data_IF_358307509986
#
_entry.id   IF_358307509986
#
_cell.length_a   1.000
_cell.length_b   1.000
_cell.length_c   1.000
_cell.angle_alpha   90.00
_cell.angle_beta   90.00
_cell.angle_gamma   90.00
#
_symmetry.space_group_name_H-M   'P 1'
#
loop_
_entity.id
_entity.type
_entity.pdbx_description
1 polymer ?
#
# COMPACT_ATOMS: atom_id res chain seq x y z
N UNK A 1 2.42 44.96 10.96
CA UNK A 1 2.76 45.87 9.70
C UNK A 1 1.76 44.39 9.06
N UNK A 2 0.82 44.86 8.55
CA UNK A 2 -0.22 44.11 7.33
C UNK A 2 0.85 44.18 6.16
N UNK A 3 0.89 42.80 6.32
CA UNK A 3 1.34 42.32 4.60
C UNK A 3 0.60 42.82 3.50
N UNK A 4 0.84 43.61 2.54
CA UNK A 4 0.01 43.59 1.44
C UNK A 4 0.94 42.88 0.59
N UNK A 5 0.20 42.42 -0.58
CA UNK A 5 0.38 41.32 -1.26
C UNK A 5 1.62 41.80 -2.44
N UNK A 6 2.55 40.83 -2.34
CA UNK A 6 3.94 40.98 -3.72
C UNK A 6 3.72 41.35 -4.49
N UNK A 7 4.38 42.79 -4.63
CA UNK A 7 4.60 43.33 -6.09
C UNK A 7 5.13 42.47 -7.30
N UNK A 8 3.69 42.54 -8.15
CA UNK A 8 4.66 41.71 -9.38
C UNK A 8 5.74 42.41 -10.26
N UNK A 9 6.13 41.07 -11.12
CA UNK A 9 7.50 41.23 -11.15
C UNK A 9 7.38 42.43 -12.53
N UNK A 10 6.23 42.38 -13.21
CA UNK A 10 6.22 43.54 -14.25
C UNK A 10 6.21 44.94 -13.18
N UNK A 11 5.23 45.77 -12.47
CA UNK A 11 5.81 46.26 -11.92
C UNK A 11 6.89 46.77 -11.12
N UNK A 12 8.10 45.82 -10.78
CA UNK A 12 8.99 46.07 -10.41
C UNK A 12 9.85 46.63 -11.36
N UNK A 13 10.05 45.51 -12.20
CA UNK A 13 10.39 45.98 -13.62
C UNK A 13 10.69 47.60 -14.00
N UNK A 14 9.11 47.96 -14.20
CA UNK A 14 8.96 49.23 -14.03
C UNK A 14 9.14 50.12 -13.16
N UNK A 15 9.21 50.20 -12.49
CA UNK A 15 9.92 50.37 -11.10
C UNK A 15 11.50 51.20 -11.15
N UNK A 16 12.16 49.64 -11.39
CA UNK A 16 13.61 50.07 -12.28
C UNK A 16 14.26 50.75 -12.70
N UNK A 17 13.04 50.64 -13.65
CA UNK A 17 13.30 51.09 -15.24
C UNK A 17 12.89 53.03 -14.85
N UNK A 18 11.72 52.97 -14.58
CA UNK A 18 11.49 54.48 -14.17
C UNK A 18 12.44 55.29 -13.14
N UNK A 19 13.31 54.62 -12.07
CA UNK A 19 13.78 55.29 -11.25
C UNK A 19 15.71 55.12 -11.93
N UNK A 20 15.85 54.05 -12.95
CA UNK A 20 17.58 54.04 -13.13
C UNK A 20 17.38 54.91 -14.51
N UNK A 21 16.51 54.87 -15.50
CA UNK A 21 16.87 54.86 -17.09
C UNK A 21 16.36 56.37 -17.08
N UNK A 22 14.96 56.64 -16.35
CA UNK A 22 13.85 57.85 -16.80
C UNK A 22 14.80 59.10 -15.21
N UNK A 23 15.79 58.75 -14.50
CA UNK A 23 15.35 58.96 -13.11
C UNK A 23 14.38 60.09 -12.59
N UNK A 24 13.42 58.93 -12.80
CA UNK A 24 11.66 59.64 -11.56
C UNK A 24 12.36 59.98 -10.19
N UNK A 25 11.64 60.72 -9.21
CA UNK A 25 12.24 60.60 -8.32
C UNK A 25 10.43 59.72 -7.31
N UNK A 26 11.42 59.14 -6.31
CA UNK A 26 10.17 57.96 -5.79
C UNK A 26 8.34 58.48 -5.37
N UNK A 27 8.10 59.87 -5.12
CA UNK A 27 7.04 59.81 -5.25
C UNK A 27 6.24 60.05 -6.53
N UNK A 28 6.94 60.95 -7.64
CA UNK A 28 6.29 60.34 -8.68
C UNK A 28 6.20 58.87 -9.37
N UNK A 29 6.83 58.29 -9.21
CA UNK A 29 6.91 56.58 -9.46
C UNK A 29 5.53 56.33 -8.38
N UNK A 30 5.32 56.77 -7.20
CA UNK A 30 4.58 55.89 -6.53
C UNK A 30 2.61 56.66 -7.35
N UNK A 31 3.04 57.84 -7.65
CA UNK A 31 2.18 58.49 -8.17
C UNK A 31 1.78 58.00 -9.57
N UNK A 32 2.78 57.23 -10.26
CA UNK A 32 2.47 56.74 -11.55
C UNK A 32 1.85 55.47 -11.42
N UNK A 33 2.93 54.22 -10.35
CA UNK A 33 2.44 53.15 -10.49
C UNK A 33 1.43 52.57 -9.56
N UNK A 34 0.77 53.36 -8.87
CA UNK A 34 0.07 53.29 -7.68
C UNK A 34 1.02 52.11 -6.30
N UNK A 35 2.53 52.33 -6.20
CA UNK A 35 3.34 52.24 -5.08
C UNK A 35 3.52 52.70 -4.14
N UNK A 36 3.41 52.14 -2.74
CA UNK A 36 3.87 53.06 -2.01
C UNK A 36 5.49 52.99 -1.87
N UNK A 37 5.91 54.57 -1.76
CA UNK A 37 7.14 54.74 -2.29
C UNK A 37 8.34 53.77 -1.52
N UNK A 38 8.09 53.94 -0.49
CA UNK A 38 8.82 52.90 1.03
C UNK A 38 8.96 51.58 0.21
N UNK A 39 8.04 50.92 -0.37
CA UNK A 39 8.29 49.75 -0.54
C UNK A 39 8.73 49.61 -2.28
N UNK A 40 9.14 50.52 -2.96
CA UNK A 40 9.47 50.69 -4.44
C UNK A 40 11.07 50.91 -4.00
N UNK A 41 11.42 51.76 -2.89
CA UNK A 41 12.66 52.14 -2.56
C UNK A 41 13.43 50.34 -1.76
N UNK A 42 12.76 49.73 -1.10
CA UNK A 42 12.90 48.59 -0.31
C UNK A 42 13.45 48.23 -1.31
N UNK A 43 12.85 47.49 -2.08
CA UNK A 43 12.76 46.81 -3.27
C UNK A 43 14.51 46.88 -4.03
N UNK A 44 14.52 47.79 -4.16
CA UNK A 44 15.54 48.22 -5.19
C UNK A 44 16.76 48.29 -4.27
N UNK A 45 16.80 48.81 -2.95
CA UNK A 45 17.94 48.55 -2.07
C UNK A 45 18.06 46.95 -1.85
N UNK A 46 17.07 45.78 -1.76
CA UNK A 46 17.39 44.55 -1.42
C UNK A 46 18.18 44.29 -2.86
N UNK A 47 17.89 44.25 -3.51
CA UNK A 47 18.20 44.01 -5.65
C UNK A 47 19.72 44.40 -5.30
N UNK A 48 20.51 45.79 -5.12
CA UNK A 48 21.73 46.09 -4.70
C UNK A 48 22.33 45.47 -4.07
N UNK A 49 21.87 45.05 -2.81
CA UNK A 49 22.44 44.25 -2.19
C UNK A 49 23.08 43.03 -2.50
N UNK A 50 22.09 42.54 -3.26
CA UNK A 50 22.13 41.39 -4.54
C UNK A 50 23.34 41.03 -5.08
N UNK A 51 23.25 42.68 -6.23
CA UNK A 51 24.11 42.36 -7.55
C UNK A 51 24.66 43.18 -7.79
N UNK A 52 24.81 44.27 -7.00
CA UNK A 52 25.37 45.84 -6.88
C UNK A 52 24.74 46.88 -7.81
N UNK A 53 25.40 47.92 -8.40
CA UNK A 53 24.74 48.70 -9.08
C UNK A 53 24.66 48.85 -10.51
N UNK A 54 24.74 47.49 -11.20
CA UNK A 54 25.05 47.59 -12.92
C UNK A 54 23.16 47.00 -12.98
N UNK A 55 22.60 47.78 -13.60
CA UNK A 55 20.93 47.54 -14.33
C UNK A 55 20.64 46.56 -14.50
N UNK A 56 21.64 45.66 -15.76
CA UNK A 56 21.28 44.85 -16.50
C UNK A 56 20.87 43.39 -15.16
N UNK A 57 22.75 43.41 -14.17
CA UNK A 57 22.31 42.65 -13.13
C UNK A 57 20.87 42.88 -12.14
N UNK A 58 20.57 44.12 -12.00
CA UNK A 58 19.41 44.54 -10.95
C UNK A 58 18.05 43.81 -11.95
N UNK A 59 17.73 44.26 -13.69
CA UNK A 59 16.57 43.93 -13.58
C UNK A 59 17.14 42.14 -14.05
N UNK A 60 17.78 41.72 -14.02
CA UNK A 60 17.73 40.20 -14.45
C UNK A 60 17.22 39.60 -12.61
N UNK A 61 17.91 40.19 -11.43
CA UNK A 61 17.96 39.84 -9.64
C UNK A 61 15.98 40.12 -9.66
N UNK A 62 16.09 41.09 -10.52
CA UNK A 62 14.35 41.44 -9.47
C UNK A 62 13.05 40.05 -10.07
N UNK A 63 13.65 39.41 -10.96
CA UNK A 63 12.68 38.14 -11.13
C UNK A 63 12.86 37.18 -9.89
N UNK A 64 14.17 37.26 -9.34
CA UNK A 64 14.02 35.73 -8.49
C UNK A 64 14.06 35.66 -7.17
N UNK A 65 13.35 37.31 -6.09
CA UNK A 65 13.09 36.90 -5.15
C UNK A 65 11.79 35.98 -4.79
N UNK A 66 11.96 35.03 -4.53
CA UNK A 66 11.17 33.47 -3.75
C UNK A 66 10.59 34.48 -2.21
N UNK A 67 9.20 34.81 -2.19
CA UNK A 67 9.17 35.46 -1.27
C UNK A 67 9.69 34.93 -0.06
N UNK A 68 10.56 35.52 1.31
CA UNK A 68 11.14 34.97 1.90
C UNK A 68 10.11 34.48 3.18
N UNK A 69 9.99 33.31 2.95
CA UNK A 69 8.35 32.87 3.94
C UNK A 69 9.53 33.15 5.46
N UNK A 70 8.60 33.48 6.02
CA UNK A 70 8.60 33.64 7.66
C UNK A 70 9.39 32.35 8.09
N UNK A 71 10.34 31.73 8.77
CA UNK A 71 10.59 30.84 9.24
C UNK A 71 9.43 29.79 9.96
N UNK A 72 8.76 28.83 9.18
CA UNK A 72 7.74 28.37 9.61
C UNK A 72 7.83 27.96 11.19
N UNK A 73 6.91 27.82 11.96
CA UNK A 73 6.72 27.10 13.47
C UNK A 73 7.80 25.76 13.44
N UNK A 74 8.17 26.09 14.67
CA UNK A 74 9.21 24.88 14.70
C UNK A 74 8.88 23.88 14.95
N UNK A 75 9.10 22.28 14.29
CA UNK A 75 9.09 21.05 14.16
C UNK A 75 8.85 20.55 15.26
N UNK A 76 8.13 20.11 16.30
CA UNK A 76 7.91 19.13 17.48
C UNK A 76 9.23 18.08 17.43
N UNK A 77 9.40 17.36 16.42
CA UNK A 77 10.14 16.04 16.28
C UNK A 77 11.28 16.55 15.13
N UNK A 78 11.98 17.33 14.59
CA UNK A 78 12.95 17.16 13.50
C UNK A 78 13.61 16.32 12.76
N UNK A 79 13.67 15.84 11.99
CA UNK A 79 14.43 14.72 11.67
C UNK A 79 15.97 14.48 12.16
N UNK A 80 15.89 13.39 12.31
CA UNK A 80 16.97 13.21 13.51
C UNK A 80 17.13 13.15 14.75
N UNK A 81 15.92 13.47 14.97
CA UNK A 81 15.43 13.60 16.80
C UNK A 81 15.75 12.41 17.09
N UNK A 82 15.41 11.94 18.14
CA UNK A 82 15.56 10.60 18.78
C UNK A 82 14.01 10.17 19.07
N UNK A 83 13.40 10.96 18.97
CA UNK A 83 11.89 10.29 19.19
C UNK A 83 12.07 9.66 17.58
N UNK A 84 12.05 10.57 16.55
CA UNK A 84 11.59 9.85 15.24
C UNK A 84 12.71 8.48 14.90
N UNK A 85 14.10 8.78 15.42
CA UNK A 85 14.58 7.67 15.31
C UNK A 85 13.83 6.37 16.03
N UNK A 86 13.57 6.28 17.17
CA UNK A 86 13.08 5.36 17.76
C UNK A 86 11.37 5.08 17.29
N UNK A 87 10.50 6.04 16.40
CA UNK A 87 9.71 5.37 15.73
C UNK A 87 10.37 4.86 14.58
N UNK A 88 11.11 4.90 14.04
CA UNK A 88 11.73 4.09 13.04
C UNK A 88 11.87 2.95 12.92
N UNK A 89 12.93 2.70 14.27
CA UNK A 89 13.20 1.03 15.31
C UNK A 89 11.69 0.49 15.42
N UNK A 90 10.61 1.16 15.43
CA UNK A 90 9.28 0.31 16.12
C UNK A 90 8.52 0.04 15.00
N UNK A 91 8.89 0.79 13.70
CA UNK A 91 8.33 0.37 12.78
C UNK A 91 9.05 -0.71 11.67
N UNK A 92 10.26 -0.69 11.91
CA UNK A 92 10.81 -1.91 11.55
C UNK A 92 11.00 -3.46 11.80
N UNK A 93 10.34 -3.42 13.06
CA UNK A 93 9.99 -4.38 14.11
C UNK A 93 9.00 -5.60 13.46
N UNK A 94 9.42 -7.07 13.27
CA UNK A 94 8.29 -7.89 13.08
C UNK A 94 6.87 -7.79 13.89
N UNK A 95 6.90 -7.39 14.93
CA UNK A 95 5.72 -7.19 16.13
C UNK A 95 4.76 -6.08 15.64
N UNK A 96 5.89 -5.19 14.33
CA UNK A 96 4.80 -4.05 14.23
C UNK A 96 4.25 -3.70 12.74
N UNK A 97 4.88 -4.82 12.39
CA UNK A 97 3.87 -5.25 11.09
C UNK A 97 2.80 -5.39 10.93
N UNK A 98 1.85 -4.31 10.23
CA UNK A 98 0.38 -4.38 10.10
C UNK A 98 -0.30 -3.39 11.56
N UNK A 99 0.24 -2.68 12.13
CA UNK A 99 -0.17 -1.59 12.95
C UNK A 99 -0.24 -0.25 11.79
N UNK A 100 -1.10 0.65 12.62
CA UNK A 100 -1.17 1.84 11.58
C UNK A 100 -0.71 2.80 12.13
N UNK A 101 0.15 4.09 11.38
CA UNK A 101 0.64 5.40 12.33
C UNK A 101 0.68 5.65 13.71
N UNK A 102 -0.81 5.48 13.88
CA UNK A 102 -1.21 6.37 15.28
C UNK A 102 -0.89 5.10 16.60
N UNK A 103 -0.61 3.83 15.85
CA UNK A 103 -0.47 2.57 16.66
C UNK A 103 1.30 2.53 17.37
N UNK A 104 1.95 2.86 15.99
CA UNK A 104 3.34 3.11 15.76
C UNK A 104 4.10 3.93 16.43
N UNK A 105 3.34 5.21 16.33
CA UNK A 105 3.90 6.57 17.32
C UNK A 105 3.20 6.18 18.65
N UNK A 106 2.39 5.83 19.30
CA UNK A 106 1.98 5.28 20.68
C UNK A 106 3.32 4.19 21.06
N UNK A 107 3.31 3.32 20.12
CA UNK A 107 4.26 2.57 20.69
C UNK A 107 5.74 3.20 20.54
N UNK A 108 5.87 4.53 20.44
CA UNK A 108 7.39 4.96 20.01
C UNK A 108 7.12 6.25 21.58
N UNK A 109 5.77 6.39 22.10
CA UNK A 109 5.69 7.13 23.07
C UNK A 109 5.62 8.79 22.67
N UNK A 110 5.19 8.76 21.05
CA UNK A 110 5.00 9.66 20.75
C UNK A 110 3.56 10.60 20.94
N UNK A 111 3.60 11.81 21.89
CA UNK A 111 2.25 11.95 22.15
C UNK A 111 2.24 13.07 20.64
N UNK A 112 1.22 13.04 19.48
CA UNK A 112 1.16 13.86 18.59
C UNK A 112 -0.23 13.23 17.91
N UNK A 113 -1.09 14.06 17.22
CA UNK A 113 -2.34 13.94 16.73
C UNK A 113 -2.01 12.98 15.56
N UNK A 114 -2.96 12.15 15.01
CA UNK A 114 -3.43 11.10 14.26
C UNK A 114 -2.46 11.94 12.84
N UNK A 115 -2.84 12.77 12.24
CA UNK A 115 -2.77 13.60 10.97
C UNK A 115 -1.24 13.92 11.09
N UNK A 116 -0.42 14.14 11.88
CA UNK A 116 0.86 14.13 11.77
C UNK A 116 1.50 12.83 12.19
N UNK A 117 1.47 11.98 13.03
CA UNK A 117 1.58 10.32 12.53
C UNK A 117 1.79 10.07 11.12
N UNK A 118 0.51 10.18 10.60
CA UNK A 118 0.67 9.66 9.26
C UNK A 118 1.32 10.82 8.38
N UNK A 119 1.21 11.47 8.79
CA UNK A 119 2.76 12.76 8.09
C UNK A 119 3.72 12.38 8.02
N UNK A 120 4.38 11.97 9.28
CA UNK A 120 6.08 11.85 9.75
C UNK A 120 5.99 10.06 8.84
N UNK A 121 5.11 9.39 8.68
CA UNK A 121 5.23 7.48 8.43
C UNK A 121 5.00 8.07 7.35
N UNK A 122 4.57 8.94 6.13
CA UNK A 122 4.38 8.94 4.85
C UNK A 122 5.67 9.56 3.99
N UNK A 123 6.57 10.73 4.71
CA UNK A 123 7.50 11.35 4.57
C UNK A 123 9.14 10.07 4.71
N UNK A 124 8.43 9.42 5.60
CA UNK A 124 9.39 7.99 5.22
C UNK A 124 8.95 7.25 4.78
N UNK A 125 9.21 6.85 3.26
CA UNK A 125 8.24 6.41 2.63
C UNK A 125 8.69 4.35 2.69
N UNK A 126 9.38 4.36 3.71
CA UNK A 126 9.97 2.63 4.08
C UNK A 126 8.98 2.35 5.10
N UNK A 127 8.60 3.24 5.62
CA UNK A 127 7.54 2.29 7.29
C UNK A 127 6.32 1.80 6.38
N UNK A 128 5.90 1.45 5.19
CA UNK A 128 4.62 1.31 5.00
C UNK A 128 4.48 -0.15 5.46
N UNK A 129 3.64 -0.27 6.03
CA UNK A 129 2.88 -1.56 6.84
C UNK A 129 2.98 -2.46 5.99
N UNK A 130 3.59 -3.11 5.63
CA UNK A 130 3.03 -4.51 4.60
C UNK A 130 2.39 -5.27 5.23
N UNK A 131 1.25 -5.63 5.02
CA UNK A 131 0.55 -6.71 5.43
C UNK A 131 1.32 -7.86 5.54
N UNK A 132 2.23 -8.59 6.41
CA UNK A 132 3.10 -9.85 6.26
C UNK A 132 2.07 -10.70 5.05
N UNK A 133 2.57 -11.44 3.94
CA UNK A 133 2.11 -12.34 3.33
C UNK A 133 1.07 -13.19 4.24
N UNK A 134 0.31 -14.05 4.20
CA UNK A 134 0.29 -14.88 4.88
C UNK A 134 0.76 -16.16 4.44
N UNK A 135 1.48 -16.68 5.06
CA UNK A 135 2.42 -17.95 4.87
C UNK A 135 1.94 -18.67 6.01
N UNK A 136 1.68 -20.17 5.95
CA UNK A 136 1.56 -21.16 7.01
C UNK A 136 2.74 -20.77 7.97
N UNK A 137 2.17 -20.98 9.55
CA UNK A 137 3.72 -20.95 10.53
C UNK A 137 3.89 -22.59 10.07
N UNK A 138 5.27 -22.57 9.67
CA UNK A 138 5.91 -23.56 9.85
C UNK A 138 6.67 -24.41 11.35
N UNK A 139 6.39 -25.70 11.73
CA UNK A 139 7.03 -26.17 12.91
C UNK A 139 8.81 -26.28 12.85
N UNK A 140 9.63 -25.95 13.86
CA UNK A 140 11.13 -26.12 13.31
C UNK A 140 11.31 -27.20 12.82
N UNK A 141 10.69 -28.47 12.69
CA UNK A 141 11.08 -29.57 12.00
C UNK A 141 10.51 -29.88 10.70
N UNK A 142 9.39 -29.05 10.35
CA UNK A 142 9.15 -28.43 9.29
C UNK A 142 10.15 -27.67 8.23
N UNK A 143 10.60 -26.31 8.87
CA UNK A 143 12.03 -25.93 8.77
C UNK A 143 12.87 -26.43 7.98
N UNK A 144 13.60 -27.20 9.06
CA UNK A 144 14.53 -28.07 8.87
C UNK A 144 14.54 -29.57 7.78
N UNK A 145 13.62 -30.08 7.71
CA UNK A 145 13.22 -30.81 6.58
C UNK A 145 13.11 -29.66 4.66
N UNK A 146 12.78 -28.84 4.76
CA UNK A 146 12.20 -27.95 3.62
C UNK A 146 14.09 -27.41 3.46
N UNK A 147 14.49 -27.24 4.19
CA UNK A 147 15.89 -27.24 4.17
C UNK A 147 16.80 -28.15 3.49
N UNK A 148 17.08 -29.13 4.15
CA UNK A 148 17.55 -30.43 4.04
C UNK A 148 16.76 -30.79 2.35
N UNK A 149 15.79 -30.76 2.18
CA UNK A 149 15.25 -30.70 0.80
C UNK A 149 15.63 -29.97 -0.33
N UNK A 150 15.82 -28.76 0.20
CA UNK A 150 16.47 -27.56 -0.99
C UNK A 150 17.99 -28.11 -1.28
N UNK A 151 18.83 -28.29 -0.38
CA UNK A 151 19.91 -28.63 -0.36
C UNK A 151 19.90 -30.27 -1.22
N UNK A 152 19.47 -30.52 -1.14
CA UNK A 152 19.29 -32.12 -1.92
C UNK A 152 18.68 -31.66 -3.66
N UNK A 153 17.85 -31.11 -3.51
CA UNK A 153 17.64 -30.70 -4.40
C UNK A 153 17.84 -29.83 -5.41
N UNK A 154 18.96 -28.73 -5.07
CA UNK A 154 20.16 -27.95 -5.65
C UNK A 154 21.28 -28.85 -6.29
N UNK A 155 21.46 -30.05 -5.43
CA UNK A 155 22.43 -30.98 -6.33
C UNK A 155 22.36 -31.68 -7.75
N UNK A 156 20.66 -32.06 -7.77
CA UNK A 156 20.13 -32.51 -8.62
C UNK A 156 20.05 -31.69 -10.10
N UNK A 157 20.35 -32.75 -11.36
CA UNK A 157 19.87 -31.26 -12.47
C UNK A 157 18.32 -31.19 -12.96
N UNK A 158 18.08 -30.49 -13.28
CA UNK A 158 16.83 -29.47 -13.43
C UNK A 158 16.11 -30.38 -13.93
N UNK A 159 16.24 -31.42 -14.95
CA UNK A 159 15.58 -32.65 -15.80
C UNK A 159 15.38 -33.57 -15.08
N UNK A 160 15.78 -34.17 -13.50
CA UNK A 160 15.68 -35.18 -13.13
C UNK A 160 14.09 -34.83 -11.73
N UNK A 161 13.71 -33.61 -12.26
CA UNK A 161 11.90 -32.98 -11.80
C UNK A 161 11.29 -33.20 -12.63
N UNK A 162 10.30 -33.87 -12.10
CA UNK A 162 8.68 -33.60 -12.35
C UNK A 162 7.82 -33.05 -11.26
N UNK A 163 7.39 -31.71 -11.56
CA UNK A 163 6.40 -30.91 -10.75
C UNK A 163 5.26 -31.59 -11.39
N UNK A 164 4.45 -32.04 -10.12
CA UNK A 164 3.26 -32.11 -10.15
C UNK A 164 2.41 -31.32 -9.43
N UNK A 165 0.72 -31.03 -9.53
CA UNK A 165 0.20 -29.79 -8.83
C UNK A 165 -1.50 -29.94 -8.90
N UNK A 166 -2.05 -29.53 -8.23
CA UNK A 166 -3.97 -30.32 -7.90
C UNK A 166 -4.34 -28.54 -7.76
N UNK A 167 -4.92 -27.99 -8.47
CA UNK A 167 -5.61 -26.67 -8.54
C UNK A 167 -6.99 -27.25 -8.38
N UNK A 168 -7.91 -26.33 -7.70
CA UNK A 168 -9.23 -26.22 -7.64
C UNK A 168 -9.25 -24.99 -8.88
N UNK A 169 -10.49 -25.30 -9.91
CA UNK A 169 -10.97 -24.13 -10.86
C UNK A 169 -12.43 -23.77 -10.35
N UNK A 170 -12.80 -22.70 -9.96
CA UNK A 170 -14.04 -22.02 -9.46
C UNK A 170 -14.59 -21.28 -10.84
N UNK A 171 -16.21 -21.55 -11.12
CA UNK A 171 -16.55 -20.88 -12.09
C UNK A 171 -17.49 -20.30 -11.11
N UNK A 172 -17.83 -18.73 -11.35
CA UNK A 172 -18.74 -18.39 -10.97
C UNK A 172 -18.84 -17.56 -9.57
N UNK A 173 -17.62 -18.12 -9.28
CA UNK A 173 -17.13 -17.63 -7.94
C UNK A 173 -16.89 -16.39 -7.52
N UNK A 174 -17.35 -15.51 -6.89
CA UNK A 174 -16.54 -13.86 -7.18
C UNK A 174 -15.28 -13.78 -6.92
N UNK A 175 -14.78 -12.89 -7.59
CA UNK A 175 -13.06 -12.90 -7.70
C UNK A 175 -13.17 -11.59 -5.95
N UNK A 176 -12.99 -12.59 -4.98
CA UNK A 176 -13.06 -11.70 -3.69
C UNK A 176 -13.79 -10.11 -3.64
N UNK A 177 -13.51 -9.56 -2.63
CA UNK A 177 -14.26 -8.22 -3.03
C UNK A 177 -13.64 -7.08 -3.91
N UNK A 178 -14.02 -7.10 -5.12
CA UNK A 178 -13.45 -6.09 -6.04
C UNK A 178 -13.55 -4.76 -5.42
N UNK A 179 -12.48 -4.58 -6.39
CA UNK A 179 -12.54 -2.92 -5.41
C UNK A 179 -12.60 -1.80 -6.09
N UNK A 180 -14.02 -1.58 -6.21
CA UNK A 180 -15.33 -1.05 -6.88
C UNK A 180 -14.60 0.89 -6.19
N UNK A 181 -14.52 1.44 -7.81
CA UNK A 181 -14.64 3.03 -7.47
C UNK A 181 -15.59 3.84 -7.84
N UNK A 182 -15.73 4.60 -6.62
CA UNK A 182 -16.94 5.29 -6.72
C UNK A 182 -16.83 6.99 -6.29
N UNK A 183 -17.72 8.02 -6.34
CA UNK A 183 -17.62 9.48 -5.79
C UNK A 183 -17.20 8.89 -4.42
N UNK A 184 -16.44 10.47 -3.97
CA UNK A 184 -16.05 10.50 -2.58
C UNK A 184 -17.83 10.83 -1.93
N UNK A 185 -17.68 10.55 -1.07
CA UNK A 185 -19.58 10.44 -0.26
C UNK A 185 -20.40 9.88 -0.82
N UNK A 186 -20.44 9.08 -1.55
CA UNK A 186 -21.25 8.28 -2.43
C UNK A 186 -21.28 6.78 -1.08
N UNK A 187 -22.95 6.18 -1.12
CA UNK A 187 -22.99 5.12 -0.09
C UNK A 187 -22.25 4.10 -0.58
N UNK A 188 -21.32 3.23 0.36
CA UNK A 188 -20.95 2.03 -0.15
C UNK A 188 -21.71 1.38 -0.70
N UNK A 189 -22.89 1.21 -0.47
CA UNK A 189 -23.93 0.03 -0.84
C UNK A 189 -24.73 0.10 -1.87
N UNK A 190 -24.17 1.23 -2.34
CA UNK A 190 -25.22 1.24 -3.80
C UNK A 190 -24.31 0.87 -5.08
N UNK A 191 -23.26 0.15 -4.79
CA UNK A 191 -22.17 -0.02 -5.99
C UNK A 191 -21.91 -1.48 -4.64
N UNK A 192 -22.55 -2.17 -4.25
CA UNK A 192 -22.24 -3.72 -3.11
C UNK A 192 -21.95 -4.32 -4.38
N UNK A 193 -21.23 -5.35 -5.00
CA UNK A 193 -21.26 -6.42 -5.49
C UNK A 193 -21.44 -7.78 -4.99
N UNK A 194 -22.81 -8.56 -4.74
CA UNK A 194 -22.88 -9.66 -3.95
C UNK A 194 -21.60 -10.57 -4.08
N UNK A 195 -20.85 -10.79 -2.67
CA UNK A 195 -19.94 -11.28 -2.36
C UNK A 195 -20.01 -12.82 -2.18
N UNK A 196 -21.55 -13.24 -2.00
CA UNK A 196 -21.82 -14.86 -0.67
C UNK A 196 -22.15 -15.88 -2.37
N UNK A 197 -22.12 -15.24 -2.91
CA UNK A 197 -22.42 -16.62 -4.41
C UNK A 197 -21.04 -17.38 -3.82
N UNK A 198 -21.60 -19.00 -3.83
CA UNK A 198 -21.11 -20.54 -3.61
C UNK A 198 -20.57 -20.34 -5.29
N UNK A 199 -19.38 -20.85 -5.60
CA UNK A 199 -18.57 -21.13 -7.23
C UNK A 199 -20.14 -21.86 -7.53
N UNK A 200 -20.68 -21.24 -9.05
CA UNK A 200 -21.89 -22.47 -9.74
C UNK A 200 -21.17 -23.27 -10.04
N UNK A 201 -20.09 -23.85 -10.12
CA UNK A 201 -19.23 -24.66 -10.73
C UNK A 201 -18.00 -24.91 -10.28
N UNK A 202 -17.22 -26.16 -9.89
CA UNK A 202 -16.22 -25.95 -9.77
C UNK A 202 -15.46 -27.32 -10.43
N UNK A 203 -14.11 -27.02 -10.47
CA UNK A 203 -13.34 -28.60 -11.19
C UNK A 203 -11.98 -28.36 -10.36
N UNK A 204 -11.20 -29.55 -10.55
CA UNK A 204 -9.86 -29.94 -10.20
C UNK A 204 -9.14 -30.38 -11.40
N UNK A 205 -8.07 -29.18 -11.94
CA UNK A 205 -7.20 -29.48 -12.68
C UNK A 205 -5.92 -29.90 -12.02
N UNK A 206 -5.56 -30.75 -12.32
CA UNK A 206 -4.37 -31.82 -12.31
C UNK A 206 -3.34 -31.76 -13.74
N UNK A 207 -2.00 -31.21 -13.21
CA UNK A 207 -1.41 -31.41 -14.52
C UNK A 207 0.15 -31.80 -13.96
N UNK A 208 1.38 -31.74 -14.76
CA UNK A 208 2.72 -32.23 -14.13
C UNK A 208 3.56 -31.45 -15.77
N UNK A 209 4.72 -30.88 -15.19
CA UNK A 209 5.53 -30.32 -15.96
C UNK A 209 6.89 -30.73 -15.76
N UNK A 210 7.79 -30.54 -16.92
CA UNK A 210 9.22 -31.19 -16.31
C UNK A 210 9.82 -29.78 -17.53
N UNK A 211 11.37 -30.12 -17.50
CA UNK A 211 12.73 -28.90 -17.97
C UNK A 211 11.85 -28.98 -19.84
N UNK A 212 11.41 -28.20 -20.35
CA UNK A 212 11.52 -28.76 -21.73
C UNK A 212 9.68 -29.07 -22.31
N UNK A 213 9.11 -29.58 -21.56
CA UNK A 213 7.85 -30.15 -21.48
C UNK A 213 6.86 -29.86 -20.21
N UNK A 214 5.41 -29.90 -21.01
CA UNK A 214 4.54 -29.47 -20.30
C UNK A 214 3.68 -30.82 -20.62
N UNK A 215 3.03 -31.51 -19.46
CA UNK A 215 2.62 -32.31 -19.82
C UNK A 215 0.72 -32.10 -19.46
N UNK A 216 -0.02 -33.05 -20.64
CA UNK A 216 -1.36 -32.86 -20.80
C UNK A 216 -1.81 -32.85 -19.09
N UNK A 217 -3.02 -31.72 -19.43
CA UNK A 217 -3.70 -31.49 -18.08
C UNK A 217 -4.62 -32.63 -18.17
N UNK A 218 -5.13 -32.91 -16.23
CA UNK A 218 -6.32 -33.84 -16.09
C UNK A 218 -7.28 -33.59 -15.54
N UNK A 219 -8.47 -33.10 -16.24
CA UNK A 219 -9.61 -32.73 -15.55
C UNK A 219 -10.46 -33.43 -14.95
N UNK A 220 -10.84 -33.25 -14.07
CA UNK A 220 -12.06 -33.92 -12.91
C UNK A 220 -12.58 -32.72 -12.52
N UNK A 221 -13.95 -33.57 -12.82
CA UNK A 221 -15.09 -32.50 -12.25
C UNK A 221 -15.84 -33.05 -10.83
N UNK A 222 -15.70 -32.28 -10.30
CA UNK A 222 -17.09 -32.67 -9.20
C UNK A 222 -17.94 -32.84 -9.36
N UNK A 223 -18.09 -34.23 -8.67
CA UNK A 223 -19.44 -35.25 -8.67
C UNK A 223 -20.64 -34.42 -7.87
N UNK A 224 -21.56 -34.11 -8.58
CA UNK A 224 -22.93 -33.56 -8.04
C UNK A 224 -23.06 -34.26 -6.97
N UNK A 225 -23.94 -33.74 -5.88
CA UNK A 225 -24.13 -35.21 -4.75
C UNK A 225 -25.39 -35.85 -5.38
N UNK A 226 -25.89 -35.70 -6.29
CA UNK A 226 -26.76 -37.11 -6.84
C UNK A 226 -25.99 -37.69 -7.70
N UNK A 227 -24.97 -37.10 -8.37
CA UNK A 227 -23.71 -38.42 -8.47
C UNK A 227 -22.95 -39.19 -7.90
N UNK A 228 -22.86 -38.76 -6.40
CA UNK A 228 -22.00 -38.97 -5.69
C UNK A 228 -22.95 -40.07 -4.79
N UNK A 229 -23.80 -39.88 -5.01
CA UNK A 229 -25.31 -40.85 -4.27
C UNK A 229 -25.50 -41.69 -5.53
N UNK A 230 -25.52 -41.66 -6.40
CA UNK A 230 -25.47 -42.59 -7.33
C UNK A 230 -24.22 -43.54 -7.55
N UNK A 231 -23.40 -43.17 -7.36
CA UNK A 231 -21.72 -43.81 -7.41
C UNK A 231 -21.82 -44.55 -6.63
N UNK A 232 -22.17 -44.16 -4.92
CA UNK A 232 -22.30 -44.64 -3.69
C UNK A 232 -23.00 -46.00 -3.92
N UNK A 233 -24.22 -45.98 -4.97
CA UNK A 233 -24.94 -47.27 -5.04
C UNK A 233 -24.92 -48.09 -6.04
N UNK A 234 -23.30 -48.43 -6.82
CA UNK A 234 -22.72 -49.05 -7.28
C UNK A 234 -21.82 -50.09 -7.11
N UNK A 235 -21.62 -51.33 -6.99
CA UNK A 235 -20.92 -52.29 -6.09
C UNK A 235 -19.75 -51.95 -6.80
N UNK A 236 -18.58 -51.84 -6.34
CA UNK A 236 -17.42 -51.75 -6.26
C UNK A 236 -16.62 -50.56 -6.86
N UNK A 237 -17.17 -49.36 -6.46
CA UNK A 237 -16.71 -47.93 -6.60
C UNK A 237 -15.95 -47.89 -5.42
N UNK A 238 -15.30 -46.82 -4.98
CA UNK A 238 -14.49 -46.34 -3.77
C UNK A 238 -15.87 -45.53 -2.60
N UNK A 239 -16.24 -45.11 -3.08
CA UNK A 239 -17.75 -44.39 -2.73
C UNK A 239 -18.37 -45.72 -2.13
N UNK A 240 -19.03 -46.37 -2.75
CA UNK A 240 -19.83 -47.54 -2.08
C UNK A 240 -18.89 -48.42 -1.02
N UNK A 241 -17.47 -48.77 -1.01
CA UNK A 241 -17.26 -49.21 -0.15
C UNK A 241 -16.28 -48.03 0.85
N UNK A 242 -16.59 -47.02 0.78
CA UNK A 242 -16.64 -45.81 1.82
C UNK A 242 -18.06 -46.16 2.79
N UNK A 243 -19.40 -46.40 1.89
CA UNK A 243 -20.62 -46.24 2.61
C UNK A 243 -20.84 -47.57 3.25
N UNK A 244 -20.62 -48.71 2.68
CA UNK A 244 -20.16 -50.56 3.07
C UNK A 244 -19.25 -49.81 5.04
N UNK A 245 -18.40 -49.61 4.74
CA UNK A 245 -17.30 -49.45 5.72
C UNK A 245 -17.91 -48.54 7.01
N UNK A 246 -18.40 -47.17 6.60
CA UNK A 246 -19.19 -46.06 7.45
C UNK A 246 -21.04 -46.79 8.05
N UNK A 247 -21.59 -47.58 7.04
CA UNK A 247 -22.53 -48.67 7.72
C UNK A 247 -22.29 -50.01 8.40
N UNK A 248 -20.62 -50.44 8.26
CA UNK A 248 -20.63 -51.61 9.07
C UNK A 248 -20.11 -50.67 10.74
N UNK A 249 -19.62 -49.99 10.46
CA UNK A 249 -19.33 -49.15 12.04
C UNK A 249 -20.54 -48.61 12.70
N UNK A 250 -21.58 -47.65 12.09
CA UNK A 250 -22.54 -47.50 12.56
C UNK A 250 -23.61 -48.97 13.33
N UNK A 251 -23.02 -49.47 12.77
CA UNK A 251 -24.08 -51.09 12.89
C UNK A 251 -23.07 -51.71 14.00
N UNK A 252 -22.10 -52.06 14.04
CA UNK A 252 -20.89 -52.01 15.38
C UNK A 252 -21.58 -51.52 16.40
N UNK A 253 -21.39 -49.95 15.93
CA UNK A 253 -21.92 -49.23 17.26
C UNK A 253 -23.21 -49.30 17.83
N UNK A 254 -23.94 -49.60 16.85
CA UNK A 254 -25.51 -49.62 17.74
C UNK A 254 -25.52 -51.07 18.22
N UNK A 255 -24.56 -51.86 17.77
CA UNK A 255 -24.70 -53.28 18.49
C UNK A 255 -23.99 -53.70 20.17
N UNK A 256 -22.84 -52.30 20.36
CA UNK A 256 -22.17 -52.46 20.97
C UNK A 256 -22.87 -51.17 22.28
N UNK A 257 -23.75 -50.52 21.35
CA UNK A 257 -24.55 -49.87 22.47
C UNK A 257 -25.33 -50.68 23.13
N UNK A 258 -25.21 -51.15 24.37
CA UNK A 258 -26.32 -51.57 25.37
C UNK A 258 -27.23 -50.78 25.30
N UNK A 259 -28.98 -51.32 25.27
CA UNK A 259 -29.72 -50.38 25.69
C UNK A 259 -29.60 -50.03 26.92
N UNK A 260 -29.64 -48.55 27.33
CA UNK A 260 -29.45 -47.88 28.95
C UNK A 260 -30.48 -48.48 29.54
N UNK A 261 -30.25 -49.38 30.55
CA UNK A 261 -31.02 -49.82 31.57
C UNK A 261 -32.08 -48.92 32.00
N UNK A 262 -33.50 -49.28 31.74
CA UNK A 262 -34.04 -47.86 32.06
C UNK A 262 -34.31 -47.48 33.77
#
# INVERSE_FOLDING_TARGET
MTKGASIPQELRIAILTLHSIVYMQWNEISTHLKVHPESARQMIQCSKAHVCDDFFALLNDVGHDEPVYPPGPSQKYPKGSEELERLKDIALKPESFGKNPVQLARLASLDIVPSTAYKYIHQHHNFAPYRPHRKPKLSQNKILSCIQFAQWALTQPQESFVFTDETWIEIGSPRGKLNVWRPVGSDPYDFAIPTDSRPQFTLMLSGHFVHGYRGEPYIWVRETRKQLCTNAHIPGTEEHSLLESINAEIHNYNQNQLPNNP
#
